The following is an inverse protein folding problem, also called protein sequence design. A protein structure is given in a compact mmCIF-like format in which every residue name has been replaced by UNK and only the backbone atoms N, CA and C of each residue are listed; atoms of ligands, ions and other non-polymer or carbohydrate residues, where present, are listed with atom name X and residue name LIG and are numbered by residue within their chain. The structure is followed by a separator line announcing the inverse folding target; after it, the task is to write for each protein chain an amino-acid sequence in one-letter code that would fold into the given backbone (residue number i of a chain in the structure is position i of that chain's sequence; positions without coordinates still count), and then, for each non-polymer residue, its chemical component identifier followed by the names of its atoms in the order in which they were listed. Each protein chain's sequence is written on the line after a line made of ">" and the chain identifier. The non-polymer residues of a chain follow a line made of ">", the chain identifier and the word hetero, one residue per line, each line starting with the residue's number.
data_IF_620554363681
#
_entry.id   IF_620554363681
#
_cell.length_a   1.000
_cell.length_b   1.000
_cell.length_c   1.000
_cell.angle_alpha   90.00
_cell.angle_beta   90.00
_cell.angle_gamma   90.00
#
_symmetry.space_group_name_H-M   'P 1'
#
loop_
_entity.id
_entity.type
_entity.pdbx_description
1 polymer ?
#
# COMPACT_ATOMS: atom_id res chain seq x y z
N UNK A 1 16.70 0.84 3.96
CA UNK A 1 17.05 2.06 2.56
C UNK A 1 18.19 2.54 2.82
N UNK A 2 18.88 3.14 3.83
CA UNK A 2 20.01 3.38 3.79
C UNK A 2 21.29 3.03 2.84
N UNK A 3 21.45 1.83 3.03
CA UNK A 3 22.56 0.51 2.95
C UNK A 3 22.44 -0.07 1.78
N UNK A 4 21.22 0.28 0.56
CA UNK A 4 21.24 -0.31 -0.41
C UNK A 4 21.74 0.80 -1.26
N UNK A 5 22.72 1.83 -1.41
CA UNK A 5 22.96 3.07 -2.39
C UNK A 5 22.55 3.50 -3.18
N UNK A 6 20.91 3.16 -3.39
CA UNK A 6 19.94 4.11 -4.06
C UNK A 6 19.79 5.26 -3.13
N UNK A 7 18.97 6.30 -3.65
CA UNK A 7 18.23 7.26 -3.67
C UNK A 7 17.10 7.16 -2.77
N UNK A 8 16.63 6.00 -1.80
CA UNK A 8 15.52 5.94 -1.17
C UNK A 8 15.36 6.72 0.22
N UNK A 9 14.30 7.36 0.88
CA UNK A 9 14.17 7.43 1.67
C UNK A 9 13.65 6.31 2.80
N UNK A 10 12.56 6.73 3.80
CA UNK A 10 12.13 5.68 4.77
C UNK A 10 10.98 5.47 4.94
N UNK A 11 9.78 4.92 4.99
CA UNK A 11 8.90 5.21 5.14
C UNK A 11 7.99 3.88 5.51
N UNK A 12 7.00 3.86 6.53
CA UNK A 12 5.79 2.56 6.80
C UNK A 12 4.73 2.69 6.91
N UNK A 13 3.73 2.07 6.36
CA UNK A 13 2.23 2.54 6.25
C UNK A 13 1.43 0.95 6.63
N UNK A 14 0.09 1.04 6.73
CA UNK A 14 -0.79 -0.23 7.12
C UNK A 14 -2.17 0.08 7.72
N UNK A 15 -2.77 -0.69 7.48
CA UNK A 15 -3.94 -0.58 8.60
C UNK A 15 -4.06 -1.53 9.36
N UNK A 16 -4.82 -1.64 10.63
CA UNK A 16 -5.86 -2.89 11.14
C UNK A 16 -6.55 -3.45 10.67
N UNK A 17 -6.97 -3.62 9.33
CA UNK A 17 -8.23 -4.45 8.85
C UNK A 17 -7.42 -5.89 8.65
N UNK A 18 -7.94 -6.82 8.99
CA UNK A 18 -7.75 -8.10 8.55
C UNK A 18 -8.28 -8.71 7.15
N UNK A 19 -7.20 -9.33 6.16
CA UNK A 19 -7.70 -9.64 4.73
C UNK A 19 -8.02 -10.80 4.69
N UNK A 20 -7.87 -11.80 6.06
CA UNK A 20 -8.49 -13.13 5.80
C UNK A 20 -9.68 -13.45 6.21
N UNK A 21 -10.52 -14.09 5.12
CA UNK A 21 -11.84 -14.95 5.47
C UNK A 21 -12.65 -13.72 4.58
N UNK A 22 -12.22 -12.63 4.06
CA UNK A 22 -12.78 -11.83 3.90
C UNK A 22 -12.80 -11.67 1.78
N UNK A 23 -13.72 -11.58 1.35
CA UNK A 23 -13.73 -12.13 -0.09
C UNK A 23 -12.77 -10.79 -0.96
N UNK A 24 -12.42 -11.10 -2.72
CA UNK A 24 -11.82 -10.47 -3.39
C UNK A 24 -12.86 -8.84 -3.32
N UNK A 25 -13.99 -8.70 -3.65
CA UNK A 25 -14.91 -7.68 -3.72
C UNK A 25 -14.30 -6.68 -2.16
N UNK A 26 -14.28 -7.55 -0.76
CA UNK A 26 -14.19 -6.56 0.16
C UNK A 26 -13.01 -5.96 0.58
N UNK A 27 -11.90 -6.86 0.05
CA UNK A 27 -10.43 -6.75 -0.33
C UNK A 27 -10.16 -5.61 -0.95
N UNK A 28 -10.71 -5.45 -2.45
CA UNK A 28 -10.90 -4.16 -3.10
C UNK A 28 -11.31 -2.74 -2.85
N UNK A 29 -13.00 -3.14 -2.01
CA UNK A 29 -13.59 -1.77 -1.78
C UNK A 29 -12.58 -0.99 -0.53
N UNK A 30 -11.75 -1.79 0.17
CA UNK A 30 -10.71 -1.43 1.53
C UNK A 30 -10.01 -0.73 0.66
N UNK A 31 -9.55 -1.41 -0.36
CA UNK A 31 -8.39 -0.71 -0.92
C UNK A 31 -8.74 0.53 -1.83
N UNK A 32 -9.84 0.78 -2.03
CA UNK A 32 -10.43 1.65 -2.71
C UNK A 32 -10.04 3.00 -1.75
N UNK A 33 -10.82 2.56 -0.62
CA UNK A 33 -11.38 3.33 0.44
C UNK A 33 -9.91 3.94 0.34
N UNK A 34 -9.47 3.35 1.28
CA UNK A 34 -7.72 3.95 1.71
C UNK A 34 -7.14 4.55 1.07
N UNK A 35 -6.78 3.86 -0.76
CA UNK A 35 -6.30 5.24 -1.63
C UNK A 35 -6.89 6.04 -1.58
N UNK A 36 -8.05 6.50 -1.18
CA UNK A 36 -8.90 7.63 -1.43
C UNK A 36 -8.38 8.87 -1.05
N UNK A 37 -7.78 8.64 0.61
CA UNK A 37 -7.12 9.67 1.21
C UNK A 37 -5.42 9.53 0.80
N UNK A 38 -4.86 8.28 0.59
CA UNK A 38 -3.65 8.26 0.37
C UNK A 38 -2.71 8.74 -0.39
N UNK A 39 -3.43 8.81 -1.87
CA UNK A 39 -3.46 9.42 -2.82
C UNK A 39 -2.80 10.80 -2.63
N UNK A 40 -3.19 11.54 -1.83
CA UNK A 40 -2.71 13.48 -1.08
C UNK A 40 -1.73 13.12 -0.96
N UNK A 41 -0.45 12.04 -0.21
CA UNK A 41 0.67 11.91 0.41
C UNK A 41 1.25 11.33 -0.32
N UNK A 42 1.27 10.38 -1.23
CA UNK A 42 2.53 9.15 -2.21
C UNK A 42 2.38 10.07 -3.44
N UNK A 43 3.62 9.94 -4.03
CA UNK A 43 3.58 10.14 -5.50
C UNK A 43 5.38 9.36 -6.00
N UNK A 44 5.22 9.36 -7.22
CA UNK A 44 6.75 9.17 -7.64
C UNK A 44 8.02 9.87 -6.91
N UNK A 45 7.96 10.87 -6.93
CA UNK A 45 8.67 12.05 -6.19
C UNK A 45 8.54 12.21 -4.76
N UNK A 46 7.65 11.87 -4.02
CA UNK A 46 7.36 11.70 -2.70
C UNK A 46 7.18 10.69 -1.40
N UNK A 47 6.39 9.33 -2.30
CA UNK A 47 6.55 8.34 -1.19
C UNK A 47 5.84 7.39 -1.82
N UNK A 48 6.67 6.18 -1.98
CA UNK A 48 6.27 5.28 -3.40
C UNK A 48 6.05 4.09 -1.98
N UNK A 49 4.88 3.44 -2.08
CA UNK A 49 4.52 2.12 -1.09
C UNK A 49 4.69 1.14 -1.62
N UNK A 50 4.55 0.11 -1.14
CA UNK A 50 4.60 -1.20 -1.33
C UNK A 50 4.39 -2.09 -0.84
N UNK A 51 4.15 -3.96 -1.47
CA UNK A 51 3.31 -5.02 -0.45
C UNK A 51 4.34 -4.94 1.00
N UNK A 52 3.36 -5.94 1.72
CA UNK A 52 3.88 -6.03 3.06
C UNK A 52 3.13 -7.36 3.85
N UNK A 53 2.96 -8.02 5.04
CA UNK A 53 2.14 -8.84 5.61
C UNK A 53 0.58 -8.34 4.78
N UNK A 54 0.16 -8.92 4.33
CA UNK A 54 -1.67 -8.47 4.16
C UNK A 54 -1.67 -7.68 3.17
N UNK A 55 -0.46 -7.54 2.26
CA UNK A 55 -0.66 -6.29 1.20
C UNK A 55 0.70 -7.32 -0.13
N UNK A 56 -0.20 -7.94 -1.05
CA UNK A 56 0.36 -8.94 -2.17
C UNK A 56 0.13 -7.89 -3.47
N UNK A 57 0.58 -8.62 -4.17
CA UNK A 57 -0.13 -8.12 -5.69
C UNK A 57 -1.09 -7.88 -6.30
N UNK A 58 -2.11 -8.43 -5.58
CA UNK A 58 -3.58 -8.75 -5.54
C UNK A 58 -4.08 -7.12 -4.86
N UNK A 59 -3.63 -6.67 -3.58
CA UNK A 59 -3.73 -5.28 -3.67
C UNK A 59 -3.07 -4.53 -4.14
N UNK A 60 -1.78 -4.29 -4.06
CA UNK A 60 -1.11 -3.56 -4.74
C UNK A 60 -2.14 -3.06 -6.14
N UNK A 61 -2.59 -4.14 -7.11
CA UNK A 61 -3.23 -3.91 -8.58
C UNK A 61 -4.55 -2.93 -7.83
N UNK A 62 -5.33 -3.22 -7.06
CA UNK A 62 -6.16 -2.72 -6.29
C UNK A 62 -5.94 -0.90 -5.83
N UNK A 63 -4.70 -1.07 -5.38
CA UNK A 63 -4.15 0.83 -4.84
C UNK A 63 -3.70 1.48 -6.08
N UNK A 64 -3.78 0.44 -7.23
CA UNK A 64 -2.79 1.21 -8.44
C UNK A 64 -3.97 1.76 -9.15
#
# INVERSE_FOLDING_TARGET
>A
NSLTTLPMGGGKGGSDFDPKGKSDNEVMRFCQSFMTELQRHVGADTDVPAGDIGVGAREIGYLF
#
